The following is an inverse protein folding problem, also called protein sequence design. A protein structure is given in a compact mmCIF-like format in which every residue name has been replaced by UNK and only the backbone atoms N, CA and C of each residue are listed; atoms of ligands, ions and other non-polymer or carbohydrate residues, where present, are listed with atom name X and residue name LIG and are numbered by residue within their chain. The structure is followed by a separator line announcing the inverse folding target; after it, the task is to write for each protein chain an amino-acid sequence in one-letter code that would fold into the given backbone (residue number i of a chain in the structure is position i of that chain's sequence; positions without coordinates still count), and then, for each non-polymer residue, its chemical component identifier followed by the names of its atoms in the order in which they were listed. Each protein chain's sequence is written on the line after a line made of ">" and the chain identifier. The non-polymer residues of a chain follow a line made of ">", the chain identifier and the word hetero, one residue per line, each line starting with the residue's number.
data_IF_658306402061
#
_entry.id   IF_658306402061
#
_cell.length_a   1.000
_cell.length_b   1.000
_cell.length_c   1.000
_cell.angle_alpha   90.00
_cell.angle_beta   90.00
_cell.angle_gamma   90.00
#
_symmetry.space_group_name_H-M   'P 1'
#
loop_
_entity.id
_entity.type
_entity.pdbx_description
1 polymer ?
#
# COMPACT_ATOMS: atom_id res chain seq x y z
N UNK A 1 -27.40 -54.99 6.92
CA UNK A 1 -26.70 -53.55 7.57
C UNK A 1 -25.70 -52.80 7.20
N UNK A 2 -26.52 -51.65 6.66
CA UNK A 2 -25.26 -50.77 6.32
C UNK A 2 -24.47 -50.02 6.99
N UNK A 3 -23.30 -49.93 6.46
CA UNK A 3 -21.95 -49.43 6.42
C UNK A 3 -22.40 -47.84 7.03
N UNK A 4 -22.02 -47.65 8.46
CA UNK A 4 -21.90 -46.24 9.24
C UNK A 4 -21.12 -45.28 8.47
N UNK A 5 -21.90 -44.32 8.24
CA UNK A 5 -21.82 -43.08 7.34
C UNK A 5 -20.72 -42.39 7.66
N UNK A 6 -19.79 -42.65 7.26
CA UNK A 6 -17.84 -41.97 7.59
C UNK A 6 -18.55 -40.62 7.68
N UNK A 7 -18.68 -39.81 8.64
CA UNK A 7 -18.79 -38.48 9.00
C UNK A 7 -16.90 -37.48 8.07
N UNK A 8 -17.04 -37.29 6.86
CA UNK A 8 -15.77 -36.63 6.88
C UNK A 8 -15.37 -35.76 7.42
N UNK A 9 -13.83 -35.63 7.71
CA UNK A 9 -14.11 -34.43 8.48
C UNK A 9 -14.32 -33.07 7.76
N UNK A 10 -14.64 -31.97 8.47
CA UNK A 10 -15.17 -30.96 7.67
C UNK A 10 -13.95 -30.20 7.30
N UNK A 11 -13.84 -30.11 6.24
CA UNK A 11 -12.76 -29.65 5.26
C UNK A 11 -12.59 -28.20 5.72
N UNK A 12 -11.43 -27.76 6.19
CA UNK A 12 -11.02 -25.97 6.65
C UNK A 12 -11.48 -25.55 5.48
N UNK A 13 -12.08 -24.43 5.73
CA UNK A 13 -12.08 -23.52 4.62
C UNK A 13 -11.20 -22.85 4.39
N UNK A 14 -11.07 -22.51 3.04
CA UNK A 14 -9.96 -21.72 2.60
C UNK A 14 -9.60 -20.19 2.80
N UNK A 15 -8.33 -19.99 3.17
CA UNK A 15 -8.13 -19.01 3.56
C UNK A 15 -8.53 -17.39 3.09
N UNK A 16 -9.18 -17.64 1.86
CA UNK A 16 -9.73 -16.63 1.43
C UNK A 16 -11.21 -16.31 1.83
N UNK A 17 -11.67 -17.50 2.32
CA UNK A 17 -13.37 -17.12 3.06
C UNK A 17 -13.37 -17.08 4.38
N UNK A 18 -12.33 -16.87 5.33
CA UNK A 18 -11.84 -16.59 6.32
C UNK A 18 -11.79 -14.70 6.70
N UNK A 19 -12.87 -14.62 7.48
CA UNK A 19 -12.78 -13.17 7.53
C UNK A 19 -11.75 -12.16 7.69
N UNK A 20 -11.44 -12.68 8.94
CA UNK A 20 -10.23 -12.26 9.91
C UNK A 20 -8.53 -12.18 8.45
N UNK A 21 -8.73 -13.51 8.26
CA UNK A 21 -7.56 -13.45 7.09
C UNK A 21 -7.74 -12.68 6.05
N UNK A 22 -8.61 -12.31 5.55
CA UNK A 22 -8.87 -11.61 4.71
C UNK A 22 -8.55 -10.35 5.17
N UNK A 23 -8.83 -9.88 6.34
CA UNK A 23 -8.45 -8.48 6.78
C UNK A 23 -7.25 -8.15 7.24
N UNK A 24 -6.31 -9.12 7.36
CA UNK A 24 -4.68 -9.25 8.36
C UNK A 24 -4.37 -8.68 6.65
N UNK A 25 -4.81 -10.04 5.65
CA UNK A 25 -4.13 -10.11 4.57
C UNK A 25 -4.05 -8.87 3.81
N UNK A 26 -5.27 -7.52 4.10
CA UNK A 26 -5.61 -6.77 3.07
C UNK A 26 -4.58 -5.73 4.21
N UNK A 27 -4.38 -5.60 5.56
CA UNK A 27 -3.45 -4.75 6.42
C UNK A 27 -2.40 -5.23 6.45
N UNK A 28 -2.01 -5.99 5.62
CA UNK A 28 -0.05 -6.54 5.19
C UNK A 28 0.11 -6.15 4.02
N UNK A 29 -0.56 -6.22 3.25
CA UNK A 29 -0.73 -5.45 2.20
C UNK A 29 -0.78 -4.12 1.55
N UNK A 30 -1.13 -3.06 2.92
CA UNK A 30 -1.27 -2.34 2.89
C UNK A 30 -0.09 -1.44 3.29
N UNK A 31 0.33 -2.09 4.90
CA UNK A 31 1.88 -2.16 4.82
C UNK A 31 2.74 -2.12 4.32
N UNK A 32 2.82 -3.60 3.46
CA UNK A 32 3.88 -3.68 2.30
C UNK A 32 3.72 -1.96 1.46
N UNK A 33 3.10 -2.36 0.60
CA UNK A 33 2.84 -1.34 -0.52
C UNK A 33 2.92 0.75 0.00
N UNK A 34 2.44 0.27 1.19
CA UNK A 34 2.11 2.27 1.89
C UNK A 34 3.41 2.30 2.86
N UNK A 35 3.48 1.64 4.06
CA UNK A 35 4.38 1.46 4.94
C UNK A 35 5.90 1.13 4.33
N UNK A 36 6.10 -0.04 3.93
CA UNK A 36 7.66 0.17 2.96
C UNK A 36 7.75 0.69 1.95
N UNK A 37 6.82 0.27 0.85
CA UNK A 37 7.03 0.93 -0.74
C UNK A 37 7.44 2.19 -0.72
N UNK A 38 6.53 3.25 0.26
CA UNK A 38 6.03 4.58 0.12
C UNK A 38 6.79 5.67 1.04
N UNK A 39 6.47 5.22 2.70
CA UNK A 39 7.22 5.36 3.54
C UNK A 39 8.07 5.19 4.19
N UNK A 40 8.83 3.98 4.20
CA UNK A 40 10.29 3.81 4.35
C UNK A 40 11.24 4.34 4.26
N UNK A 41 11.54 5.36 2.76
CA UNK A 41 11.86 6.47 3.13
C UNK A 41 12.38 7.45 3.53
N UNK A 42 11.44 7.63 4.35
CA UNK A 42 11.10 8.65 5.37
C UNK A 42 12.19 8.97 6.50
N UNK A 43 12.20 7.61 6.95
CA UNK A 43 13.15 7.35 8.38
C UNK A 43 14.77 6.81 7.52
N UNK A 44 14.54 6.46 6.24
CA UNK A 44 16.05 6.32 5.39
C UNK A 44 16.96 7.42 4.77
N UNK A 45 16.02 8.80 4.72
CA UNK A 45 16.44 9.72 4.01
C UNK A 45 17.58 10.28 4.88
N UNK A 46 17.46 10.58 6.06
CA UNK A 46 18.13 11.13 7.30
C UNK A 46 19.77 9.87 7.16
N UNK A 47 19.39 8.78 6.83
CA UNK A 47 20.87 7.54 6.71
C UNK A 47 21.35 8.17 5.32
N UNK A 48 20.60 8.02 4.26
CA UNK A 48 21.33 8.63 3.29
C UNK A 48 22.15 9.79 2.87
N UNK A 49 21.35 10.95 3.58
CA UNK A 49 22.04 12.17 4.00
C UNK A 49 23.60 12.16 4.37
N UNK A 50 23.67 11.00 5.68
CA UNK A 50 24.49 10.51 6.12
C UNK A 50 25.76 9.81 5.59
N UNK A 51 25.11 8.80 4.98
CA UNK A 51 25.96 8.28 3.91
C UNK A 51 26.73 9.22 3.11
N UNK A 52 26.27 10.19 2.55
CA UNK A 52 26.98 10.96 1.60
C UNK A 52 26.06 10.63 0.27
N UNK A 53 25.42 9.37 -0.01
CA UNK A 53 24.82 8.97 -1.33
C UNK A 53 23.94 9.63 -1.69
N UNK A 54 23.06 10.63 -1.39
CA UNK A 54 22.07 11.73 -1.62
C UNK A 54 22.64 12.96 -0.74
N UNK A 55 21.74 14.33 -2.06
CA UNK A 55 21.98 15.19 -0.86
C UNK A 55 20.20 15.71 -0.53
N UNK A 56 19.94 16.60 0.73
CA UNK A 56 18.59 17.13 1.02
C UNK A 56 18.14 17.53 -0.59
N UNK A 57 18.49 18.54 -1.28
CA UNK A 57 17.81 18.68 -2.89
C UNK A 57 17.37 17.39 -3.53
N UNK A 58 18.36 16.17 -3.67
CA UNK A 58 18.29 14.98 -4.43
C UNK A 58 17.14 14.28 -3.57
N UNK A 59 17.48 14.21 -2.31
CA UNK A 59 16.32 13.84 -0.96
C UNK A 59 14.81 14.01 -2.02
N UNK A 60 14.64 15.23 -1.81
CA UNK A 60 13.38 16.27 -2.15
C UNK A 60 12.88 15.65 -3.99
N UNK A 61 13.55 15.38 -4.68
CA UNK A 61 13.34 15.38 -5.43
C UNK A 61 12.89 13.43 -5.74
N UNK A 62 14.10 12.65 -4.95
CA UNK A 62 13.17 11.45 -4.42
C UNK A 62 11.77 11.25 -4.25
N UNK A 63 11.33 12.12 -3.04
CA UNK A 63 10.10 12.20 -2.61
C UNK A 63 9.22 12.66 -3.59
N UNK A 64 9.46 13.72 -4.37
CA UNK A 64 8.47 14.15 -5.25
C UNK A 64 8.57 12.88 -6.22
N UNK A 65 9.06 12.18 -7.15
CA UNK A 65 9.13 11.07 -7.86
C UNK A 65 8.20 10.25 -7.70
N UNK A 66 8.54 10.11 -5.88
CA UNK A 66 7.29 8.74 -5.23
C UNK A 66 5.75 9.06 -5.76
N UNK A 67 5.42 10.85 -4.88
CA UNK A 67 4.35 11.40 -5.14
C UNK A 67 3.51 11.54 -6.50
N UNK A 68 4.43 12.20 -7.19
CA UNK A 68 3.83 11.97 -8.84
C UNK A 68 3.49 10.36 -9.43
N UNK A 69 4.37 9.40 -8.98
CA UNK A 69 3.75 8.16 -9.05
C UNK A 69 2.82 7.74 -8.37
N UNK A 70 2.26 8.18 -7.56
CA UNK A 70 1.42 7.48 -6.86
C UNK A 70 0.16 8.33 -7.42
N UNK A 71 0.23 9.60 -7.83
CA UNK A 71 -0.86 10.09 -8.33
C UNK A 71 -1.17 9.65 -9.86
N UNK A 72 -0.10 9.54 -10.63
CA UNK A 72 -0.06 9.16 -11.59
C UNK A 72 -0.75 7.25 -11.99
N UNK A 73 -1.01 6.72 -10.88
CA UNK A 73 -1.17 5.54 -10.34
C UNK A 73 -2.30 5.33 -10.44
N UNK A 74 -2.69 6.29 -9.47
CA UNK A 74 -4.34 6.25 -8.97
C UNK A 74 -4.79 7.02 -9.81
N UNK A 75 -4.87 8.40 -10.82
CA UNK A 75 -5.49 8.76 -12.21
C UNK A 75 -5.48 7.47 -12.97
N UNK A 76 -4.19 6.45 -13.41
CA UNK A 76 -4.49 5.44 -14.17
C UNK A 76 -5.57 4.38 -14.03
N UNK A 77 -5.22 3.97 -12.37
CA UNK A 77 -6.73 3.39 -12.06
C UNK A 77 -7.96 3.75 -11.92
N UNK A 78 -8.15 5.07 -11.64
CA UNK A 78 -9.57 5.69 -12.05
C UNK A 78 -9.74 5.74 -13.86
N UNK A 79 -8.67 5.93 -14.30
CA UNK A 79 -9.41 6.58 -15.66
C UNK A 79 -9.70 4.69 -16.50
N UNK A 80 -9.12 3.71 -16.13
CA UNK A 80 -8.94 2.89 -17.00
C UNK A 80 -10.09 2.00 -17.39
N UNK A 81 -11.74 2.30 -16.47
CA UNK A 81 -12.60 1.94 -16.76
C UNK A 81 -13.26 2.78 -17.90
N UNK A 82 -13.06 4.16 -17.73
CA UNK A 82 -13.40 4.68 -19.35
C UNK A 82 -12.64 4.82 -20.78
N UNK A 83 -11.20 4.10 -20.27
CA UNK A 83 -10.77 4.59 -21.51
C UNK A 83 -10.19 2.78 -21.94
N UNK A 84 -10.58 1.90 -21.47
CA UNK A 84 -10.07 0.35 -21.69
C UNK A 84 -11.40 -0.13 -21.01
N UNK A 85 -12.62 -0.15 -21.27
CA UNK A 85 -13.46 -1.05 -20.65
C UNK A 85 -13.14 -3.09 -20.72
N UNK A 86 -12.72 -2.99 -22.07
CA UNK A 86 -11.87 -4.30 -22.02
C UNK A 86 -10.84 -4.80 -21.57
N UNK A 87 -10.33 -4.13 -21.59
CA UNK A 87 -9.59 -4.30 -20.11
C UNK A 87 -9.49 -4.51 -18.82
N UNK A 88 -11.10 -3.60 -18.30
CA UNK A 88 -11.27 -3.89 -16.98
C UNK A 88 -11.32 -5.73 -17.04
N UNK A 89 -12.73 -6.03 -18.00
CA UNK A 89 -12.73 -7.59 -17.80
C UNK A 89 -11.74 -8.16 -17.56
N UNK A 90 -10.53 -8.21 -18.32
CA UNK A 90 -9.33 -8.59 -17.96
C UNK A 90 -8.18 -8.65 -16.60
N UNK A 91 -8.46 -7.58 -16.29
CA UNK A 91 -7.82 -6.97 -14.86
C UNK A 91 -8.25 -7.13 -13.71
N UNK A 92 -8.45 -8.21 -13.54
CA UNK A 92 -8.93 -8.60 -12.31
C UNK A 92 -8.48 -7.75 -10.77
N UNK A 93 -8.78 -7.01 -9.81
CA UNK A 93 -8.13 -6.00 -9.11
C UNK A 93 -7.42 -7.09 -7.95
N UNK A 94 -7.52 -8.26 -7.68
CA UNK A 94 -6.22 -9.34 -7.10
C UNK A 94 -4.96 -9.58 -7.74
N UNK A 95 -5.26 -9.48 -9.31
CA UNK A 95 -4.20 -9.65 -10.57
C UNK A 95 -2.99 -8.15 -10.78
N UNK A 96 -4.02 -7.18 -10.22
CA UNK A 96 -3.19 -5.76 -10.24
C UNK A 96 -2.86 -5.69 -8.71
N UNK A 97 -3.35 -5.83 -7.45
CA UNK A 97 -2.60 -6.19 -6.36
C UNK A 97 -1.67 -6.51 -6.29
N UNK A 98 -1.57 -8.06 -7.01
CA UNK A 98 -0.33 -9.23 -6.79
C UNK A 98 1.07 -8.45 -7.50
N UNK A 99 0.48 -7.61 -8.91
CA UNK A 99 1.83 -7.24 -9.95
C UNK A 99 2.15 -5.89 -8.80
N UNK A 100 1.49 -5.04 -8.69
CA UNK A 100 1.99 -3.68 -7.56
C UNK A 100 2.89 -4.38 -6.52
N UNK A 101 2.30 -5.50 -5.76
CA UNK A 101 3.15 -6.37 -4.28
C UNK A 101 4.62 -6.49 -5.12
N UNK A 102 4.48 -7.14 -5.80
CA UNK A 102 5.42 -8.05 -6.61
C UNK A 102 6.73 -6.93 -7.43
N UNK A 103 6.20 -5.78 -7.90
CA UNK A 103 6.65 -4.68 -8.22
C UNK A 103 7.21 -3.60 -6.79
N UNK A 104 6.54 -3.41 -5.87
CA UNK A 104 6.61 -3.22 -4.59
C UNK A 104 8.41 -3.49 -3.41
N UNK A 105 7.84 -4.78 -3.76
CA UNK A 105 9.11 -5.87 -3.16
C UNK A 105 10.52 -5.44 -3.95
N UNK A 106 10.66 -6.27 -5.55
CA UNK A 106 11.41 -5.53 -6.47
C UNK A 106 12.13 -4.03 -6.19
N UNK A 107 11.50 -3.07 -6.56
CA UNK A 107 11.73 -1.82 -6.37
C UNK A 107 12.44 -1.19 -5.02
N UNK A 108 11.87 -1.82 -4.04
CA UNK A 108 12.53 -1.75 -2.47
C UNK A 108 13.72 -2.31 -2.53
N UNK A 109 13.73 -3.38 -2.91
CA UNK A 109 15.02 -4.46 -2.91
C UNK A 109 16.31 -3.22 -4.12
N UNK A 110 15.50 -2.95 -5.35
CA UNK A 110 16.46 -2.36 -6.21
C UNK A 110 16.85 -0.82 -5.40
N UNK A 111 16.57 -0.05 -4.66
CA UNK A 111 16.53 1.13 -3.82
C UNK A 111 17.78 0.22 -3.07
N UNK A 112 18.16 -0.82 -2.56
CA UNK A 112 19.85 -1.02 -2.14
C UNK A 112 20.77 -1.02 -2.78
N UNK A 113 20.78 -0.92 -4.01
CA UNK A 113 21.99 -0.95 -5.29
C UNK A 113 22.69 0.61 -5.08
N UNK A 114 23.79 0.63 -5.18
CA UNK A 114 24.76 1.53 -5.64
C UNK A 114 24.35 2.44 -6.74
N UNK A 115 22.70 2.39 -7.29
CA UNK A 115 22.45 2.89 -8.76
C UNK A 115 21.90 4.67 -8.68
N UNK A 116 22.37 5.63 -8.16
CA UNK A 116 21.85 7.07 -7.95
C UNK A 116 21.06 7.30 -9.16
N UNK A 117 21.16 7.29 -10.04
CA UNK A 117 20.68 7.67 -11.58
C UNK A 117 19.50 6.98 -11.69
N UNK A 118 19.30 6.04 -11.27
CA UNK A 118 18.38 4.69 -11.42
C UNK A 118 16.96 5.25 -9.63
N UNK A 119 17.56 6.08 -9.03
CA UNK A 119 16.28 5.85 -7.80
C UNK A 119 15.24 6.66 -8.12
N UNK A 120 15.42 7.80 -8.97
CA UNK A 120 13.91 9.03 -9.26
C UNK A 120 13.19 7.89 -9.98
N UNK A 121 13.69 7.00 -10.99
CA UNK A 121 12.84 6.34 -11.90
C UNK A 121 11.91 5.37 -10.97
N UNK A 122 13.05 4.91 -10.03
CA UNK A 122 12.66 3.46 -9.02
C UNK A 122 11.83 4.55 -8.32
N UNK A 123 11.75 5.70 -7.70
CA UNK A 123 10.75 5.81 -6.53
C UNK A 123 9.67 6.05 -7.23
N UNK A 124 9.66 6.59 -8.35
CA UNK A 124 8.22 6.90 -9.05
C UNK A 124 7.30 5.55 -9.85
N UNK A 125 8.52 4.48 -9.83
CA UNK A 125 7.74 2.96 -9.90
C UNK A 125 7.07 3.06 -8.92
N UNK A 126 7.56 3.10 -7.52
CA UNK A 126 7.38 2.26 -6.29
C UNK A 126 6.01 3.51 -6.13
N UNK A 127 5.88 4.68 -6.37
CA UNK A 127 4.30 5.03 -6.30
C UNK A 127 3.43 5.01 -7.22
N UNK A 128 3.87 4.20 -8.14
CA UNK A 128 2.57 3.47 -8.79
C UNK A 128 1.95 2.35 -8.64
N UNK A 129 3.26 1.66 -8.22
CA UNK A 129 2.82 0.58 -7.58
C UNK A 129 2.34 0.54 -6.01
N UNK A 130 2.33 1.23 -5.65
CA UNK A 130 1.92 1.63 -4.31
C UNK A 130 0.40 1.82 -4.36
N UNK A 131 0.23 2.67 -5.92
CA UNK A 131 -1.48 3.27 -5.53
C UNK A 131 -2.22 1.79 -6.18
N UNK A 132 -1.69 1.10 -7.02
CA UNK A 132 -2.21 0.03 -7.31
C UNK A 132 -2.44 -1.09 -6.02
N UNK A 133 -1.88 -1.52 -5.54
CA UNK A 133 -1.78 -1.98 -4.46
C UNK A 133 -3.13 -1.48 -3.82
N UNK A 134 -2.57 0.14 -3.02
CA UNK A 134 -4.13 0.73 -2.23
C UNK A 134 -5.34 0.50 -2.45
N UNK A 135 -5.53 0.86 -4.03
CA UNK A 135 -6.86 1.07 -4.65
C UNK A 135 -7.75 -0.53 -4.79
N UNK A 136 -6.73 -0.94 -5.72
CA UNK A 136 -7.37 -2.91 -5.53
C UNK A 136 -7.41 -3.36 -4.17
N UNK A 137 -6.43 -3.50 -3.61
CA UNK A 137 -6.35 -4.35 -2.15
C UNK A 137 -7.61 -3.89 -1.47
N UNK A 138 -7.77 -2.61 -1.35
CA UNK A 138 -8.86 -2.10 -0.66
C UNK A 138 -10.47 -2.36 -0.96
N UNK A 139 -10.47 -1.82 -1.87
CA UNK A 139 -11.61 -2.44 -2.94
C UNK A 139 -12.27 -3.96 -2.60
N UNK A 140 -11.43 -4.61 -3.35
CA UNK A 140 -11.13 -6.23 -2.62
C UNK A 140 -11.31 -6.58 -1.56
N UNK A 141 -11.07 -6.24 -0.66
CA UNK A 141 -10.68 -6.78 0.35
C UNK A 141 -12.28 -6.22 1.14
N UNK A 142 -12.97 -5.05 1.09
CA UNK A 142 -14.17 -4.60 1.11
C UNK A 142 -15.45 -5.43 0.96
N UNK A 143 -15.09 -5.42 -0.59
CA UNK A 143 -16.14 -6.44 -1.23
C UNK A 143 -16.06 -7.99 -0.43
N UNK A 144 -15.11 -8.89 0.00
CA UNK A 144 -15.17 -9.66 0.46
C UNK A 144 -15.48 -9.84 1.36
N UNK A 145 -15.47 -8.84 2.78
CA UNK A 145 -15.33 -9.05 3.96
C UNK A 145 -17.34 -8.66 3.87
N UNK A 146 -17.75 -7.55 3.19
CA UNK A 146 -19.53 -7.47 3.17
C UNK A 146 -19.96 -8.70 2.60
N UNK A 147 -19.39 -9.30 1.76
CA UNK A 147 -20.00 -10.64 1.53
C UNK A 147 -19.46 -12.12 2.19
N UNK A 148 -18.93 -11.81 2.77
CA UNK A 148 -18.70 -12.46 4.07
C UNK A 148 -19.64 -12.47 5.50
N UNK A 149 -20.01 -11.04 5.86
CA UNK A 149 -20.86 -10.62 6.76
C UNK A 149 -20.29 -9.99 7.71
N UNK A 150 -19.13 -9.58 7.69
CA UNK A 150 -17.80 -9.14 8.48
C UNK A 150 -17.15 -7.54 8.12
N UNK A 151 -18.54 -6.94 7.22
CA UNK A 151 -18.29 -5.25 6.95
C UNK A 151 -17.15 -4.70 7.86
N UNK A 152 -17.75 -4.90 9.32
CA UNK A 152 -16.85 -3.76 10.22
C UNK A 152 -15.26 -4.52 10.63
N UNK A 153 -15.11 -5.77 10.05
CA UNK A 153 -13.64 -5.54 9.87
C UNK A 153 -12.38 -4.98 8.37
N UNK A 154 -13.44 -4.04 7.44
CA UNK A 154 -12.61 -3.54 7.08
C UNK A 154 -11.65 -2.07 7.24
N UNK A 155 -12.37 -1.77 8.52
CA UNK A 155 -11.44 -0.56 9.47
C UNK A 155 -10.11 -1.67 9.36
N UNK A 156 -9.97 -2.09 10.05
CA UNK A 156 -8.24 -2.88 10.05
C UNK A 156 -7.66 -2.79 8.99
N UNK A 157 -8.13 -2.80 7.65
CA UNK A 157 -7.02 -2.94 6.53
C UNK A 157 -6.63 -1.74 6.48
N UNK A 158 -6.69 -0.45 7.01
CA UNK A 158 -6.84 0.91 6.93
C UNK A 158 -5.49 1.19 8.08
N UNK A 159 -5.14 0.17 9.23
CA UNK A 159 -4.17 -0.03 9.83
C UNK A 159 -3.02 -0.05 9.38
N UNK A 160 -3.18 -0.86 8.09
CA UNK A 160 -1.69 -1.26 7.49
C UNK A 160 -0.60 -0.02 7.26
N UNK A 161 -0.98 0.83 6.52
CA UNK A 161 -0.34 1.56 6.57
C UNK A 161 0.91 2.42 7.81
N UNK A 162 0.23 2.65 8.89
CA UNK A 162 -0.10 3.07 10.13
C UNK A 162 1.24 2.46 10.86
N UNK A 163 1.04 0.51 10.76
CA UNK A 163 1.84 0.00 11.51
C UNK A 163 3.13 -0.12 10.31
N UNK A 164 3.33 0.04 9.15
CA UNK A 164 4.57 -0.41 8.45
C UNK A 164 5.31 0.89 8.63
N UNK A 165 4.58 2.47 8.86
CA UNK A 165 5.07 3.26 9.03
C UNK A 165 6.06 3.18 10.52
N UNK A 166 5.34 3.08 11.43
CA UNK A 166 6.05 2.65 12.90
C UNK A 166 7.23 1.75 12.68
N UNK A 167 6.46 0.53 11.75
CA UNK A 167 7.31 -0.50 11.95
C UNK A 167 8.85 0.06 11.40
N UNK A 168 8.97 0.70 10.42
CA UNK A 168 10.18 1.30 9.26
C UNK A 168 10.64 2.02 10.20
N UNK A 169 10.56 3.36 11.14
CA UNK A 169 10.62 4.43 12.00
C UNK A 169 11.68 3.42 13.14
N UNK A 170 10.76 2.51 13.79
CA UNK A 170 11.48 1.85 14.61
C UNK A 170 12.57 1.48 14.37
N UNK A 171 12.39 0.34 13.13
CA UNK A 171 13.59 0.05 12.35
C UNK A 171 14.64 0.02 12.01
N UNK A 172 14.50 1.78 11.23
CA UNK A 172 15.59 2.50 10.82
C UNK A 172 16.11 3.42 12.34
N UNK A 173 15.35 3.75 13.14
CA UNK A 173 16.62 4.08 14.48
C UNK A 173 17.12 3.36 15.06
N UNK A 174 17.02 1.93 15.46
CA UNK A 174 17.83 0.94 15.78
C UNK A 174 18.62 0.88 14.64
N UNK A 175 19.05 0.73 13.37
CA UNK A 175 20.17 0.70 12.29
C UNK A 175 20.96 1.69 12.57
N UNK A 176 20.03 3.50 12.37
CA UNK A 176 20.88 4.07 13.18
C UNK A 176 22.19 3.94 14.52
N UNK A 177 21.36 3.66 15.42
CA UNK A 177 22.29 3.55 16.65
C UNK A 177 23.20 2.31 16.13
N UNK A 178 22.95 1.06 15.48
CA UNK A 178 24.21 0.37 14.94
C UNK A 178 24.81 0.46 14.03
N UNK A 179 25.00 2.33 13.68
CA UNK A 179 25.90 2.67 12.39
C UNK A 179 25.19 2.07 11.15
N UNK A 180 24.29 1.44 10.80
CA UNK A 180 23.99 0.45 9.23
C UNK A 180 23.92 1.57 8.60
N UNK A 181 24.17 1.75 7.24
CA UNK A 181 24.15 2.07 6.04
C UNK A 181 22.84 1.89 5.42
N UNK A 182 21.84 2.99 4.93
CA UNK A 182 20.60 3.02 4.93
C UNK A 182 20.53 1.88 3.37
N UNK A 183 21.43 1.62 2.82
CA UNK A 183 21.58 0.54 1.48
C UNK A 183 21.14 -0.50 2.27
N UNK A 184 21.41 -1.05 3.65
CA UNK A 184 21.36 -1.79 4.85
C UNK A 184 19.53 -2.09 5.05
N UNK A 185 19.27 -0.84 5.31
CA UNK A 185 17.74 -0.60 5.59
C UNK A 185 16.91 -0.52 3.95
N UNK A 186 17.10 -0.51 3.10
CA UNK A 186 16.18 -0.60 1.97
C UNK A 186 16.16 -2.63 1.49
N UNK A 187 17.55 -3.00 2.15
CA UNK A 187 17.57 -4.19 1.61
C UNK A 187 16.64 -5.00 2.91
N UNK A 188 16.93 -5.09 4.35
CA UNK A 188 15.96 -5.49 5.20
C UNK A 188 14.62 -5.05 5.33
N UNK A 189 13.90 -3.85 4.50
CA UNK A 189 13.02 -3.26 3.84
C UNK A 189 12.43 -4.53 2.78
N UNK A 190 13.12 -4.62 2.15
CA UNK A 190 12.99 -5.53 0.77
C UNK A 190 13.04 -7.07 1.43
N UNK A 191 13.50 -7.30 1.77
CA UNK A 191 13.11 -9.01 2.50
C UNK A 191 11.69 -8.94 3.35
N UNK A 192 11.80 -8.09 4.23
CA UNK A 192 10.70 -8.31 5.45
C UNK A 192 9.36 -7.85 4.70
N UNK A 193 9.62 -7.50 3.10
CA UNK A 193 8.65 -7.43 2.39
C UNK A 193 8.02 -8.72 1.31
N UNK A 194 9.38 -8.91 0.81
CA UNK A 194 8.96 -10.47 0.92
C UNK A 194 8.51 -11.49 1.21
N UNK A 195 8.66 -11.52 2.69
CA UNK A 195 8.10 -12.12 3.49
C UNK A 195 6.82 -12.21 4.11
N UNK A 196 6.14 -11.11 4.46
CA UNK A 196 4.75 -10.12 4.14
C UNK A 196 4.01 -10.40 3.16
N UNK A 197 4.32 -10.35 1.70
CA UNK A 197 3.77 -10.92 0.49
C UNK A 197 3.41 -12.52 0.71
N UNK A 198 4.92 -12.66 0.40
CA UNK A 198 3.92 -14.83 0.88
C UNK A 198 3.60 -15.22 1.97
N UNK A 199 3.15 -14.69 2.72
CA UNK A 199 2.40 -14.98 3.87
C UNK A 199 0.92 -14.76 3.55
N UNK A 200 0.91 -13.93 3.02
CA UNK A 200 -0.58 -12.60 2.48
C UNK A 200 -1.07 -13.50 0.88
N UNK A 201 0.19 -14.14 0.24
CA UNK A 201 -0.17 -14.84 -1.19
C UNK A 201 -1.41 -15.44 -1.15
N UNK A 202 -1.20 -16.33 -0.36
CA UNK A 202 -2.53 -17.71 -0.72
C UNK A 202 -3.85 -17.05 -0.41
N UNK A 203 -3.86 -16.13 0.49
CA UNK A 203 -5.15 -15.63 0.78
C UNK A 203 -6.02 -14.77 -0.54
N UNK A 204 -4.42 -13.54 -1.04
CA UNK A 204 -5.18 -13.57 -2.73
C UNK A 204 -5.38 -14.10 -4.03
N UNK A 205 -5.33 -15.41 -3.76
CA UNK A 205 -5.80 -16.36 -4.59
C UNK A 205 -7.12 -16.52 -5.15
N UNK A 206 -8.04 -15.84 -3.81
CA UNK A 206 -9.47 -16.11 -4.05
C UNK A 206 -10.44 -15.55 -5.30
N UNK A 207 -10.83 -16.41 -5.62
CA UNK A 207 -11.80 -15.95 -6.88
C UNK A 207 -12.67 -14.78 -6.89
N UNK A 208 -12.55 -14.10 -8.17
CA UNK A 208 -13.01 -12.61 -8.31
C UNK A 208 -14.48 -13.22 -8.13
N UNK A 209 -14.86 -12.70 -6.77
CA UNK A 209 -16.61 -12.54 -6.88
C UNK A 209 -17.05 -11.34 -7.54
N UNK A 210 -18.19 -11.99 -8.68
CA UNK A 210 -18.69 -11.51 -9.19
C UNK A 210 -19.17 -9.89 -8.82
N UNK A 211 -18.95 -8.75 -9.32
CA UNK A 211 -19.02 -7.52 -8.65
C UNK A 211 -20.51 -7.77 -8.24
N UNK A 212 -21.01 -7.69 -6.93
CA UNK A 212 -21.91 -7.33 -6.72
C UNK A 212 -22.49 -5.91 -7.31
N UNK A 213 -24.11 -6.80 -8.55
CA UNK A 213 -25.09 -6.19 -8.72
C UNK A 213 -25.60 -4.93 -7.91
N UNK A 214 -25.50 -4.95 -6.47
CA UNK A 214 -26.17 -4.52 -5.30
C UNK A 214 -24.94 -3.50 -5.45
N UNK A 215 -23.75 -3.17 -5.60
CA UNK A 215 -22.96 -2.35 -5.74
C UNK A 215 -23.20 -1.13 -6.34
N UNK A 216 -23.93 -1.24 -7.55
CA UNK A 216 -24.62 -0.61 -8.65
C UNK A 216 -25.88 0.08 -8.76
N UNK A 217 -26.72 -0.09 -7.53
CA UNK A 217 -27.54 0.16 -6.80
C UNK A 217 -28.21 0.16 -5.36
N UNK A 218 -27.30 0.55 -4.45
CA UNK A 218 -27.27 0.65 -3.10
C UNK A 218 -28.10 1.66 -3.08
N UNK A 219 -29.50 1.98 -3.31
CA UNK A 219 -30.55 3.20 -2.88
C UNK A 219 -30.27 3.17 -1.42
N UNK A 220 -29.60 4.53 -1.36
CA UNK A 220 -29.28 4.99 -0.16
C UNK A 220 -28.01 6.20 0.32
N UNK A 221 -26.65 5.74 -0.72
CA UNK A 221 -25.44 6.91 -0.69
C UNK A 221 -25.95 7.66 -1.47
N UNK A 222 -26.85 7.70 -2.24
CA UNK A 222 -27.09 9.16 -3.07
C UNK A 222 -27.51 10.21 -1.68
N UNK A 223 -26.63 10.54 -1.01
CA UNK A 223 -26.49 11.62 -0.11
C UNK A 223 -27.42 13.17 -1.04
N UNK A 224 -28.63 13.15 -0.44
CA UNK A 224 -29.38 14.38 -1.47
C UNK A 224 -28.03 15.69 -1.26
N UNK A 225 -28.26 16.20 -2.79
CA UNK A 225 -28.15 17.73 -2.61
C UNK A 225 -26.42 17.78 -2.16
N UNK A 226 -25.35 17.09 -2.82
CA UNK A 226 -24.44 17.73 -2.32
C UNK A 226 -23.90 18.69 -4.27
N UNK A 227 -24.19 20.12 -3.59
CA UNK A 227 -24.47 20.43 -5.42
C UNK A 227 -22.67 20.62 -5.84
N UNK A 228 -22.09 21.01 -7.29
CA UNK A 228 -21.08 20.54 -7.69
C UNK A 228 -19.97 21.61 -6.89
N UNK A 229 -20.99 22.54 -6.06
CA UNK A 229 -19.27 23.53 -5.45
C UNK A 229 -18.84 22.91 -4.33
N UNK A 230 -20.08 22.38 -3.61
CA UNK A 230 -19.69 21.37 -2.49
C UNK A 230 -18.70 19.95 -2.48
N UNK A 231 -19.15 19.78 -3.57
CA UNK A 231 -18.06 18.61 -4.51
C UNK A 231 -16.47 18.74 -4.33
N UNK A 232 -16.77 20.32 -5.10
CA UNK A 232 -15.35 20.84 -5.83
C UNK A 232 -14.66 21.18 -4.22
N UNK A 233 -15.05 21.96 -3.37
CA UNK A 233 -14.72 22.47 -2.30
C UNK A 233 -14.15 21.41 -1.01
N UNK A 234 -14.90 20.13 -1.02
CA UNK A 234 -14.69 19.18 -0.20
C UNK A 234 -13.14 18.50 -0.95
N UNK A 235 -13.11 18.63 -2.38
CA UNK A 235 -12.02 17.82 -3.48
C UNK A 235 -10.67 18.31 -2.88
N UNK A 236 -10.95 19.75 -2.92
CA UNK A 236 -10.01 20.92 -2.50
C UNK A 236 -9.45 21.04 -1.16
N UNK A 237 -10.61 20.98 -0.14
CA UNK A 237 -10.13 20.68 1.46
C UNK A 237 -9.41 19.30 1.59
N UNK A 238 -9.69 18.10 1.20
CA UNK A 238 -9.10 16.80 0.97
C UNK A 238 -7.88 16.96 0.49
N UNK A 239 -7.17 17.83 -0.92
CA UNK A 239 -5.95 18.21 -1.22
C UNK A 239 -5.15 19.15 -0.88
N UNK A 240 -5.31 19.72 -0.16
CA UNK A 240 -5.01 20.74 0.46
C UNK A 240 -4.51 19.96 2.22
N UNK A 241 -5.38 19.31 3.08
CA UNK A 241 -5.23 18.79 3.84
C UNK A 241 -3.63 17.73 3.41
N UNK A 242 -4.01 16.81 2.81
CA UNK A 242 -3.18 15.53 1.99
C UNK A 242 -2.19 16.34 1.33
N UNK A 243 -1.55 17.34 0.98
CA UNK A 243 -0.36 18.16 0.92
C UNK A 243 0.42 18.71 1.76
N UNK A 244 -0.48 19.23 3.24
CA UNK A 244 0.20 19.74 4.25
C UNK A 244 0.71 18.43 5.20
N UNK A 245 -0.17 16.98 5.07
CA UNK A 245 0.43 16.26 5.60
C UNK A 245 1.54 15.41 5.20
N UNK A 246 1.71 15.64 3.86
CA UNK A 246 3.14 14.83 2.96
C UNK A 246 4.08 15.55 3.47
N UNK A 247 3.88 17.03 3.28
CA UNK A 247 5.43 17.74 3.30
C UNK A 247 6.04 17.47 4.79
N UNK A 248 4.85 17.49 6.06
CA UNK A 248 5.00 17.43 7.33
C UNK A 248 5.97 16.01 7.44
N UNK A 249 4.83 15.07 6.79
CA UNK A 249 5.65 13.02 6.90
C UNK A 249 7.09 12.79 6.33
N UNK A 250 7.40 14.25 5.17
CA UNK A 250 8.68 13.29 4.64
C UNK A 250 9.56 14.13 5.45
N UNK A 251 9.30 15.15 5.77
CA UNK A 251 11.08 15.76 6.59
C UNK A 251 10.95 16.14 7.88
N UNK A 252 9.74 15.99 8.86
CA UNK A 252 10.03 15.60 10.15
C UNK A 252 11.12 15.23 10.40
N UNK A 253 11.69 13.79 9.88
CA UNK A 253 12.57 12.85 10.78
C UNK A 253 14.35 13.90 10.18
N UNK A 254 14.11 14.58 9.72
CA UNK A 254 14.69 15.37 9.06
C UNK A 254 15.63 16.80 10.13
N UNK A 255 14.16 17.56 10.50
CA UNK A 255 14.07 18.40 10.95
C UNK A 255 14.44 18.32 12.67
N UNK A 256 13.73 17.29 13.14
CA UNK A 256 13.93 16.82 14.37
C UNK A 256 15.19 16.32 14.76
N UNK A 257 15.88 15.78 13.79
CA UNK A 257 17.24 15.16 13.89
C UNK A 257 18.54 16.48 13.63
N UNK A 258 18.19 17.64 13.04
CA UNK A 258 18.61 18.62 13.27
C UNK A 258 18.29 19.55 14.09
N UNK A 259 17.18 19.04 14.90
CA UNK A 259 17.16 20.12 16.26
C UNK A 259 17.55 19.54 17.73
N UNK A 260 17.65 18.00 17.65
CA UNK A 260 18.03 17.47 18.73
C UNK A 260 19.86 17.35 18.88
N UNK A 261 20.27 17.90 19.95
CA UNK A 261 21.66 17.82 20.65
C UNK A 261 22.01 16.54 20.12
N UNK A 262 23.03 16.48 19.66
CA UNK A 262 24.02 15.26 19.35
C UNK A 262 24.83 14.80 20.46
#
# INVERSE_FOLDING_TARGET
>A
MPEPDRLEPPTALPLSQRPLAVALAGMAALAVAMGIGRFAFTPLLPMMLHDGVVTLAGGSWLATANYLGYLMGALACMALPWVAPAARQRWHAVRLARWGLAATVLLTLCMALPLPGAWPALRFAAGVASALVFLNVSVWCMVRLVALGHAALGGLIFCGPGLGIVLTGLSASAMVALGWPAAAGWAVFGVLSVGLCAAIWPVLQGLALPAPAAAAHAPGLAQPGQGPLARTGLTLAYGLAGLGYIVTATFLPVIARAALPT
#
